data_IF_421455856467
#
_entry.id   IF_421455856467
#
_cell.length_a   1.000
_cell.length_b   1.000
_cell.length_c   1.000
_cell.angle_alpha   90.00
_cell.angle_beta   90.00
_cell.angle_gamma   90.00
#
_symmetry.space_group_name_H-M   'P 1'
#
loop_
_entity.id
_entity.type
_entity.pdbx_description
1 polymer ?
#
# COMPACT_ATOMS: atom_id res chain seq x y z
N UNK A 1 28.86 20.29 -1.94
CA UNK A 1 27.40 20.05 -2.09
C UNK A 1 27.79 18.70 -2.51
N UNK A 2 26.75 17.53 -1.92
CA UNK A 2 26.45 16.34 -2.69
C UNK A 2 25.11 15.34 -2.12
N UNK A 3 24.92 14.78 -3.36
CA UNK A 3 24.04 14.12 -2.84
C UNK A 3 24.58 12.18 -2.51
N UNK A 4 24.11 11.51 -1.86
CA UNK A 4 24.42 10.92 -1.63
C UNK A 4 23.71 9.32 -0.98
N UNK A 5 23.95 8.46 -0.26
CA UNK A 5 22.69 7.19 -0.03
C UNK A 5 23.43 7.79 1.69
N UNK A 6 22.51 7.94 2.54
CA UNK A 6 22.80 7.59 4.28
C UNK A 6 23.07 6.82 4.45
N UNK A 7 24.11 7.12 5.10
CA UNK A 7 25.25 5.99 5.75
C UNK A 7 24.50 5.32 7.31
N UNK A 8 24.37 4.24 7.51
CA UNK A 8 24.29 3.20 8.81
C UNK A 8 24.30 4.68 10.14
N UNK A 9 25.61 5.04 10.45
CA UNK A 9 25.98 6.07 11.14
C UNK A 9 25.40 7.58 11.41
N UNK A 10 24.47 7.48 10.41
CA UNK A 10 23.76 9.10 10.10
C UNK A 10 22.46 8.78 10.30
N UNK A 11 22.02 7.59 10.89
CA UNK A 11 20.95 7.63 11.35
C UNK A 11 19.90 8.76 12.42
N UNK A 12 20.51 9.15 12.90
CA UNK A 12 20.18 10.11 14.16
C UNK A 12 19.79 11.47 13.12
N UNK A 13 20.54 12.13 12.54
CA UNK A 13 20.66 13.25 11.33
C UNK A 13 19.55 13.01 10.88
N UNK A 14 19.27 11.53 10.21
CA UNK A 14 18.32 11.65 9.36
C UNK A 14 16.71 11.31 9.88
N UNK A 15 16.97 11.14 11.40
CA UNK A 15 15.57 11.12 12.03
C UNK A 15 15.24 12.74 12.18
N UNK A 16 16.50 13.06 12.84
CA UNK A 16 16.21 14.22 13.48
C UNK A 16 15.79 15.49 12.07
N UNK A 17 15.92 15.72 10.68
CA UNK A 17 15.38 16.00 9.58
C UNK A 17 14.03 15.42 9.45
N UNK A 18 13.91 14.76 9.50
CA UNK A 18 12.57 13.62 9.52
C UNK A 18 11.40 14.76 10.23
N UNK A 19 12.36 14.69 11.58
CA UNK A 19 11.26 15.36 12.95
C UNK A 19 11.06 16.76 12.79
N UNK A 20 12.40 17.17 12.08
CA UNK A 20 12.16 18.84 11.92
C UNK A 20 11.71 19.20 10.51
N UNK A 21 11.65 18.86 10.04
CA UNK A 21 11.68 19.40 8.54
C UNK A 21 10.37 18.28 7.49
N UNK A 22 9.73 17.54 8.01
CA UNK A 22 9.16 16.76 7.67
C UNK A 22 7.50 16.40 8.12
N UNK A 23 8.14 15.89 8.85
CA UNK A 23 6.71 15.97 10.25
C UNK A 23 6.86 15.74 11.80
N UNK A 24 7.06 16.78 12.78
CA UNK A 24 6.94 16.35 14.23
C UNK A 24 6.36 15.74 13.94
N UNK A 25 7.46 14.27 15.10
CA UNK A 25 7.10 13.06 15.95
C UNK A 25 6.50 12.04 15.43
N UNK A 26 6.79 12.09 13.63
CA UNK A 26 6.60 10.61 12.75
C UNK A 26 6.97 9.69 13.09
N UNK A 27 6.66 8.82 12.71
CA UNK A 27 6.54 7.48 13.27
C UNK A 27 7.73 7.09 12.75
N UNK A 28 8.31 7.06 11.83
CA UNK A 28 9.78 6.71 11.75
C UNK A 28 11.00 7.29 12.82
N UNK A 29 10.19 8.25 13.03
CA UNK A 29 11.45 9.13 14.49
C UNK A 29 11.15 8.41 15.54
N UNK A 30 9.64 8.65 16.04
CA UNK A 30 9.42 7.42 17.65
C UNK A 30 9.51 6.23 17.31
N UNK A 31 9.59 5.30 16.22
CA UNK A 31 9.85 3.58 16.19
C UNK A 31 11.41 3.55 15.48
N UNK A 32 11.94 2.69 16.02
CA UNK A 32 13.09 2.62 15.67
C UNK A 32 13.27 1.21 14.48
N UNK A 33 12.38 0.37 15.34
CA UNK A 33 12.20 -0.58 14.72
C UNK A 33 11.68 -0.72 13.39
N UNK A 34 10.27 0.27 13.32
CA UNK A 34 10.27 0.39 11.72
C UNK A 34 10.89 1.22 11.39
N UNK A 35 11.40 1.50 11.59
CA UNK A 35 13.14 2.47 10.73
C UNK A 35 13.67 1.57 9.84
N UNK A 36 13.68 0.53 11.06
CA UNK A 36 15.26 -0.02 10.65
C UNK A 36 14.77 -1.13 9.42
N UNK A 37 13.58 -1.84 10.15
CA UNK A 37 12.99 -2.67 9.08
C UNK A 37 12.16 -2.33 7.86
N UNK A 38 11.66 -0.84 7.55
CA UNK A 38 11.68 -0.63 6.27
C UNK A 38 12.68 0.04 5.26
N UNK A 39 13.69 0.54 5.63
CA UNK A 39 14.54 1.42 5.53
C UNK A 39 16.16 0.94 5.40
N UNK A 40 16.24 0.14 6.51
CA UNK A 40 17.75 -0.09 6.73
C UNK A 40 18.21 -1.33 5.80
N UNK A 41 19.29 -1.29 5.06
CA UNK A 41 19.84 -2.47 3.88
C UNK A 41 21.51 -2.03 4.41
N UNK A 42 21.92 -3.31 5.13
CA UNK A 42 23.55 -3.54 5.28
C UNK A 42 23.61 -2.26 5.65
N UNK A 43 24.50 -1.20 4.84
CA UNK A 43 25.23 -0.41 5.51
C UNK A 43 24.61 1.08 5.60
N UNK A 44 23.42 1.22 4.78
CA UNK A 44 23.00 2.40 4.33
C UNK A 44 21.43 2.41 4.61
N UNK A 45 20.56 3.49 4.67
CA UNK A 45 19.23 3.78 5.36
C UNK A 45 18.89 4.07 3.03
N UNK A 46 17.93 2.93 2.91
CA UNK A 46 17.32 3.39 1.68
C UNK A 46 16.46 5.00 1.41
N UNK A 47 17.42 5.84 1.46
CA UNK A 47 17.52 7.66 1.31
C UNK A 47 18.61 7.87 0.75
N UNK A 48 18.20 8.80 -0.09
CA UNK A 48 19.42 9.94 -1.01
C UNK A 48 19.28 11.04 -0.18
N UNK A 49 20.49 11.25 0.59
CA UNK A 49 20.19 12.69 1.34
C UNK A 49 21.10 13.98 0.64
N UNK A 50 20.60 15.14 0.69
CA UNK A 50 21.92 16.23 -0.07
C UNK A 50 22.41 17.13 1.22
N UNK A 51 23.39 17.16 1.21
CA UNK A 51 24.49 17.57 2.67
C UNK A 51 24.91 18.58 1.87
N UNK A 52 24.76 20.04 2.78
CA UNK A 52 26.01 21.30 2.85
C UNK A 52 26.51 21.13 4.33
N UNK A 53 27.74 21.18 4.40
CA UNK A 53 28.28 21.90 5.62
C UNK A 53 28.07 20.42 6.50
N UNK A 54 28.04 19.20 6.24
CA UNK A 54 27.84 18.13 6.92
C UNK A 54 26.09 18.03 7.63
N UNK A 55 25.24 19.09 7.49
CA UNK A 55 24.15 18.99 7.51
C UNK A 55 23.43 18.63 6.33
N UNK A 56 21.88 17.73 6.85
CA UNK A 56 21.21 17.13 6.10
C UNK A 56 20.09 18.30 5.87
N UNK A 57 20.10 18.29 4.12
CA UNK A 57 19.31 19.66 3.93
C UNK A 57 18.31 19.26 2.76
N UNK A 58 18.34 17.82 2.26
CA UNK A 58 17.15 17.25 1.76
C UNK A 58 17.57 16.03 1.62
N UNK A 59 15.93 15.04 1.35
CA UNK A 59 16.17 13.89 2.00
C UNK A 59 15.10 13.21 0.86
N UNK A 60 15.06 11.56 0.16
CA UNK A 60 14.26 11.07 -0.23
C UNK A 60 14.46 9.81 -0.39
N UNK A 61 13.45 9.06 0.27
CA UNK A 61 13.40 7.58 0.74
C UNK A 61 12.65 7.14 -0.58
N UNK A 62 13.25 5.93 -0.41
CA UNK A 62 12.79 4.92 -1.16
C UNK A 62 13.09 3.47 -0.57
N UNK A 63 11.94 2.51 -1.06
CA UNK A 63 11.54 1.14 -0.73
C UNK A 63 11.93 0.28 -2.17
N UNK A 64 13.15 -0.64 -2.31
CA UNK A 64 12.69 -1.82 -3.21
C UNK A 64 12.50 -3.11 -2.91
N UNK A 65 11.82 -3.88 -3.41
CA UNK A 65 10.84 -4.65 -3.31
C UNK A 65 11.65 -5.82 -2.60
N UNK A 66 13.07 -5.93 -3.07
CA UNK A 66 13.89 -6.84 -2.11
C UNK A 66 14.38 -6.65 -0.43
N UNK A 67 14.06 -5.21 -0.36
CA UNK A 67 13.62 -5.19 1.08
C UNK A 67 13.63 -6.06 1.70
N UNK A 68 12.32 -6.58 1.73
CA UNK A 68 11.84 -7.89 2.10
C UNK A 68 12.04 -9.16 1.91
N UNK A 69 12.58 -8.89 0.31
CA UNK A 69 12.88 -10.60 -0.10
C UNK A 69 14.21 -10.30 -1.11
N UNK A 70 15.21 -11.05 -0.40
CA UNK A 70 16.55 -10.68 -1.15
C UNK A 70 16.58 -11.52 -2.71
N UNK A 71 15.76 -12.94 -2.63
CA UNK A 71 15.76 -13.09 -3.96
C UNK A 71 14.85 -12.29 -4.98
N UNK A 72 14.49 -11.36 -4.57
CA UNK A 72 13.80 -10.26 -5.69
C UNK A 72 14.77 -9.21 -6.24
N UNK A 73 16.37 -9.21 -5.58
CA UNK A 73 17.43 -8.06 -6.09
C UNK A 73 17.65 -7.59 -7.57
N UNK A 74 17.09 -8.67 -8.39
CA UNK A 74 17.77 -8.50 -9.55
C UNK A 74 16.40 -7.77 -10.45
N UNK A 75 14.96 -7.62 -9.18
CA UNK A 75 13.85 -6.72 -9.90
C UNK A 75 14.38 -5.70 -9.64
N UNK A 76 14.74 -4.66 -10.35
CA UNK A 76 14.65 -3.02 -9.83
C UNK A 76 13.31 -2.23 -9.71
N UNK A 77 12.80 -3.23 -8.97
CA UNK A 77 11.00 -2.72 -8.27
C UNK A 77 11.10 -1.05 -7.20
N UNK A 78 10.52 -0.12 -7.27
CA UNK A 78 10.99 0.86 -6.05
C UNK A 78 9.87 1.20 -5.93
N UNK A 79 9.57 1.72 -4.65
CA UNK A 79 8.45 2.74 -4.26
C UNK A 79 9.16 4.08 -3.05
N UNK A 80 8.65 4.99 -3.36
CA UNK A 80 9.25 6.41 -3.47
C UNK A 80 8.41 6.80 -2.08
N UNK A 81 9.07 6.91 -0.83
CA UNK A 81 8.52 7.53 0.49
C UNK A 81 8.76 9.00 0.29
N UNK A 82 9.31 9.52 1.51
CA UNK A 82 9.21 10.55 1.92
C UNK A 82 10.77 11.18 0.88
N UNK A 83 10.06 12.42 0.45
CA UNK A 83 10.65 13.18 -0.55
C UNK A 83 10.45 14.74 0.19
N UNK A 84 11.57 15.28 0.42
CA UNK A 84 11.71 16.46 1.33
C UNK A 84 13.11 17.57 1.40
N UNK A 85 12.90 18.64 0.97
CA UNK A 85 13.86 19.87 0.91
C UNK A 85 13.96 20.87 1.77
N UNK A 86 14.74 21.55 2.78
CA UNK A 86 14.22 22.49 3.35
C UNK A 86 14.88 23.83 2.79
N UNK A 87 14.64 24.81 3.78
CA UNK A 87 15.38 26.14 3.00
C UNK A 87 16.56 26.54 2.49
N UNK A 88 17.65 25.42 3.71
CA UNK A 88 19.27 25.63 3.32
C UNK A 88 19.62 24.84 2.11
N UNK A 89 18.63 24.12 1.63
CA UNK A 89 19.01 23.96 0.45
C UNK A 89 19.00 24.33 -1.09
N UNK A 90 19.92 24.45 -2.10
CA UNK A 90 19.35 25.02 -2.78
C UNK A 90 18.20 24.78 -3.72
N UNK A 91 18.22 25.40 -4.84
CA UNK A 91 16.56 25.55 -5.51
C UNK A 91 16.39 23.97 -5.95
N UNK A 92 17.57 23.60 -7.00
CA UNK A 92 17.45 22.51 -7.51
C UNK A 92 18.09 21.11 -6.79
N UNK A 93 17.82 21.03 -5.44
CA UNK A 93 18.33 20.00 -4.37
C UNK A 93 17.32 19.33 -4.80
N UNK A 94 16.05 18.87 -4.72
CA UNK A 94 15.14 18.25 -4.77
C UNK A 94 15.24 17.30 -6.33
N UNK A 95 15.51 17.99 -7.15
CA UNK A 95 15.87 17.64 -8.74
C UNK A 95 17.17 16.75 -8.88
N UNK A 96 17.88 16.87 -7.80
CA UNK A 96 19.61 16.21 -7.71
C UNK A 96 19.21 14.85 -7.25
N UNK A 97 18.58 15.32 -6.20
CA UNK A 97 17.94 13.97 -4.86
C UNK A 97 17.26 12.91 -6.49
N UNK A 98 16.12 13.29 -7.00
CA UNK A 98 15.18 12.39 -7.79
C UNK A 98 16.33 12.45 -8.98
N UNK A 99 17.53 12.63 -9.57
CA UNK A 99 17.92 12.64 -10.58
C UNK A 99 18.63 11.41 -9.82
N UNK A 100 19.88 11.51 -8.56
CA UNK A 100 20.64 10.08 -8.35
C UNK A 100 20.21 8.93 -8.14
N UNK A 101 18.35 9.09 -7.49
CA UNK A 101 18.10 7.58 -7.38
C UNK A 101 17.73 7.64 -8.53
N UNK A 102 16.77 7.98 -9.85
CA UNK A 102 17.14 7.29 -10.88
C UNK A 102 18.04 7.09 -11.56
N UNK A 103 19.49 7.50 -11.84
CA UNK A 103 20.24 7.01 -12.47
C UNK A 103 21.15 5.84 -11.46
N UNK A 104 20.74 5.98 -10.30
CA UNK A 104 21.86 4.94 -9.63
C UNK A 104 21.07 3.78 -9.50
N UNK A 105 19.88 3.84 -8.71
CA UNK A 105 19.12 2.45 -8.88
C UNK A 105 18.31 1.59 -10.25
N UNK A 106 18.45 2.68 -11.28
CA UNK A 106 17.92 2.69 -12.73
C UNK A 106 16.74 1.95 -12.68
N UNK A 107 15.39 2.08 -12.19
CA UNK A 107 14.36 0.80 -11.72
C UNK A 107 13.86 0.83 -12.95
N UNK A 108 13.58 -0.47 -12.71
CA UNK A 108 12.66 -1.34 -14.02
C UNK A 108 10.63 -0.83 -13.62
N UNK A 109 10.87 -0.76 -12.43
CA UNK A 109 9.66 0.10 -11.56
C UNK A 109 9.92 0.97 -10.87
N UNK A 110 9.41 2.14 -11.13
CA UNK A 110 8.96 3.42 -9.52
C UNK A 110 7.43 3.56 -9.38
N UNK A 111 7.56 3.81 -7.98
CA UNK A 111 5.79 4.71 -7.83
C UNK A 111 5.88 4.89 -6.63
N UNK A 112 5.46 6.26 -6.52
CA UNK A 112 4.74 6.98 -5.71
C UNK A 112 3.65 7.43 -5.31
N UNK A 113 3.31 6.73 -4.28
CA UNK A 113 1.91 6.57 -3.89
C UNK A 113 1.54 7.65 -2.51
N UNK A 114 0.48 8.49 -2.77
CA UNK A 114 0.27 9.15 -1.98
C UNK A 114 0.55 10.73 -2.65
N UNK A 115 0.56 11.03 -3.60
CA UNK A 115 0.82 12.48 -4.23
C UNK A 115 0.04 13.48 -3.77
N UNK A 116 0.86 14.63 -3.77
CA UNK A 116 0.66 16.02 -3.63
C UNK A 116 0.16 17.03 -4.81
N UNK A 117 -0.95 17.79 -4.84
CA UNK A 117 -0.84 18.97 -5.89
C UNK A 117 0.42 19.40 -6.29
N UNK A 118 1.22 19.27 -5.47
CA UNK A 118 2.85 20.12 -5.41
C UNK A 118 3.53 19.02 -5.87
N UNK A 119 3.58 18.20 -5.23
CA UNK A 119 4.29 17.11 -6.21
C UNK A 119 4.63 16.34 -7.71
N UNK A 120 3.00 16.71 -8.08
CA UNK A 120 2.66 16.03 -9.09
C UNK A 120 3.35 17.02 -10.38
N UNK A 121 3.52 18.37 -10.39
CA UNK A 121 4.45 19.33 -11.26
C UNK A 121 5.81 18.76 -11.14
N UNK A 122 6.74 18.20 -10.05
CA UNK A 122 7.82 17.64 -10.09
C UNK A 122 8.14 16.41 -10.90
N UNK A 123 7.12 15.68 -10.64
CA UNK A 123 7.04 13.90 -11.27
C UNK A 123 6.90 14.26 -12.46
N UNK A 124 5.75 14.79 -13.44
CA UNK A 124 5.64 15.25 -14.54
C UNK A 124 6.96 15.54 -15.36
N UNK A 125 7.76 17.08 -15.04
CA UNK A 125 9.30 17.20 -15.42
C UNK A 125 10.35 15.94 -15.20
N UNK A 126 9.77 14.90 -14.62
CA UNK A 126 10.94 13.48 -14.79
C UNK A 126 10.41 12.51 -15.79
N UNK A 127 9.10 12.84 -16.47
CA UNK A 127 8.43 11.98 -17.21
C UNK A 127 7.89 10.92 -16.55
N UNK A 128 7.06 11.07 -15.33
CA UNK A 128 6.51 10.56 -14.59
C UNK A 128 5.02 10.17 -14.86
N UNK A 129 4.34 9.28 -15.23
CA UNK A 129 2.73 9.17 -15.57
C UNK A 129 1.80 9.57 -13.48
N UNK A 130 0.79 10.14 -14.23
CA UNK A 130 0.08 10.54 -12.85
C UNK A 130 -1.43 9.31 -12.74
N UNK A 131 -1.51 9.20 -12.01
CA UNK A 131 -3.31 8.00 -11.40
C UNK A 131 -3.63 8.04 -10.48
N UNK A 132 -4.18 7.46 -10.25
CA UNK A 132 -5.30 6.85 -9.06
C UNK A 132 -5.36 5.18 -8.61
N UNK A 133 -5.63 4.99 -7.47
CA UNK A 133 -5.89 4.34 -6.98
C UNK A 133 -7.61 3.54 -7.09
N UNK A 134 -8.02 2.77 -7.52
CA UNK A 134 -9.50 2.94 -7.61
C UNK A 134 -10.23 1.82 -6.01
N UNK A 135 -11.21 2.47 -5.85
CA UNK A 135 -11.44 1.83 -4.55
C UNK A 135 -12.72 1.15 -4.70
N UNK A 136 -12.91 -0.32 -4.09
CA UNK A 136 -14.00 -0.77 -3.82
C UNK A 136 -14.36 -1.58 -2.55
N UNK A 137 -15.51 -1.65 -2.59
CA UNK A 137 -16.04 -2.04 -1.06
C UNK A 137 -17.40 -3.18 -1.25
N UNK A 138 -17.39 -3.64 -0.36
CA UNK A 138 -18.47 -4.36 0.07
C UNK A 138 -18.98 -4.30 1.84
N UNK A 139 -20.67 -3.90 1.47
CA UNK A 139 -20.76 -3.54 2.99
C UNK A 139 -21.21 -4.73 3.67
N UNK A 140 -21.18 -4.49 4.84
CA UNK A 140 -21.78 -5.47 5.96
C UNK A 140 -23.80 -5.06 5.90
N UNK A 141 -24.64 -5.26 5.57
CA UNK A 141 -26.02 -5.25 5.44
C UNK A 141 -26.70 -5.86 6.59
N UNK A 142 -26.26 -6.35 7.60
CA UNK A 142 -26.86 -6.75 9.01
C UNK A 142 -26.55 -5.46 9.65
N UNK A 143 -25.64 -4.38 9.95
CA UNK A 143 -26.17 -2.94 10.69
C UNK A 143 -27.21 -2.04 9.77
N UNK A 144 -27.96 -2.22 11.18
CA UNK A 144 -29.31 -0.86 10.83
C UNK A 144 -28.47 0.57 11.06
N UNK A 145 -27.45 0.80 11.67
CA UNK A 145 -26.87 1.94 11.71
C UNK A 145 -24.90 1.96 11.54
N UNK A 146 -24.73 2.67 10.70
CA UNK A 146 -23.28 2.86 10.22
C UNK A 146 -22.59 4.30 10.76
N UNK A 147 -21.44 3.84 11.66
CA UNK A 147 -20.37 5.05 12.16
C UNK A 147 -19.53 5.52 11.35
N UNK A 148 -18.77 4.22 10.39
CA UNK A 148 -17.70 4.28 9.71
C UNK A 148 -18.32 5.02 7.82
N UNK A 149 -19.17 3.61 7.76
CA UNK A 149 -19.95 4.28 6.10
C UNK A 149 -20.78 5.16 6.39
N UNK A 150 -21.14 5.88 5.05
CA UNK A 150 -22.35 6.66 4.96
C UNK A 150 -23.17 5.98 3.50
N UNK A 151 -24.05 5.59 3.91
CA UNK A 151 -24.85 5.90 2.09
C UNK A 151 -26.03 4.30 2.39
N UNK A 152 -26.89 4.29 1.61
CA UNK A 152 -27.90 3.29 1.60
C UNK A 152 -27.27 2.13 1.14
N UNK A 153 -27.64 1.12 1.26
CA UNK A 153 -27.76 -0.11 1.28
C UNK A 153 -28.64 -0.71 0.36
N UNK A 154 -28.70 -0.59 -1.12
CA UNK A 154 -29.06 -1.02 -1.76
C UNK A 154 -29.34 -2.68 -1.91
N UNK A 155 -30.85 -2.94 -1.41
CA UNK A 155 -30.86 -4.97 -1.54
C UNK A 155 -30.67 -4.86 -2.85
N UNK A 156 -30.23 -4.22 -4.05
CA UNK A 156 -30.14 -4.41 -5.38
C UNK A 156 -28.93 -5.05 -5.33
N UNK A 157 -29.07 -6.45 -5.62
CA UNK A 157 -28.64 -7.59 -6.37
C UNK A 157 -28.57 -8.55 -5.83
N UNK A 158 -29.94 -9.44 -5.96
CA UNK A 158 -29.97 -10.86 -5.40
C UNK A 158 -29.73 -11.38 -6.72
N UNK A 159 -28.52 -11.22 -7.42
CA UNK A 159 -28.41 -11.50 -8.25
C UNK A 159 -27.85 -13.09 -8.27
N UNK A 160 -28.50 -13.66 -9.22
CA UNK A 160 -28.39 -15.42 -8.90
C UNK A 160 -26.41 -15.57 -8.42
N UNK A 161 -26.42 -15.77 -7.23
CA UNK A 161 -25.16 -16.16 -6.52
C UNK A 161 -24.59 -17.52 -7.01
N UNK A 162 -24.42 -17.94 -8.19
CA UNK A 162 -23.56 -18.74 -8.71
C UNK A 162 -22.91 -19.43 -7.57
N UNK A 163 -23.22 -20.00 -6.90
CA UNK A 163 -22.53 -20.79 -5.97
C UNK A 163 -21.37 -21.26 -6.42
N UNK A 164 -20.12 -20.49 -5.80
CA UNK A 164 -18.76 -21.00 -5.82
C UNK A 164 -17.96 -22.06 -5.08
N UNK A 165 -17.70 -22.86 -5.19
CA UNK A 165 -17.25 -23.98 -4.36
C UNK A 165 -16.20 -23.68 -3.58
N UNK A 166 -15.66 -22.07 -3.83
CA UNK A 166 -14.45 -21.79 -2.95
C UNK A 166 -14.90 -21.03 -1.81
N UNK A 167 -14.04 -21.50 -0.73
CA UNK A 167 -13.68 -20.73 0.39
C UNK A 167 -12.86 -19.92 0.98
N UNK A 168 -13.37 -19.05 1.59
CA UNK A 168 -12.25 -18.10 1.97
C UNK A 168 -11.45 -18.60 3.49
N UNK A 169 -10.46 -19.19 3.47
CA UNK A 169 -9.79 -19.52 4.98
C UNK A 169 -8.73 -18.72 5.41
N UNK A 170 -8.56 -18.96 6.85
CA UNK A 170 -7.78 -17.68 7.82
C UNK A 170 -6.36 -19.04 7.32
N UNK A 171 -5.29 -18.45 6.56
CA UNK A 171 -4.29 -18.64 7.13
C UNK A 171 -3.21 -18.63 8.14
N UNK A 172 -2.49 -19.42 9.40
CA UNK A 172 -1.65 -19.12 9.78
C UNK A 172 0.09 -18.97 9.46
N UNK A 173 -0.12 -20.23 8.55
CA UNK A 173 1.51 -20.11 8.03
C UNK A 173 1.78 -20.19 6.59
N UNK A 174 1.84 -18.70 6.44
CA UNK A 174 2.51 -18.86 4.76
C UNK A 174 3.28 -19.47 4.20
N UNK A 175 4.18 -19.75 4.88
CA UNK A 175 5.41 -20.50 4.02
C UNK A 175 5.46 -21.99 3.46
N UNK A 176 3.82 -22.74 3.59
CA UNK A 176 3.71 -23.69 3.38
C UNK A 176 2.83 -23.26 2.18
N UNK A 177 2.76 -22.06 1.77
CA UNK A 177 1.91 -21.84 0.47
C UNK A 177 3.10 -22.42 -0.73
N UNK A 178 1.79 -22.48 -1.44
CA UNK A 178 2.79 -23.09 -2.82
C UNK A 178 1.89 -22.07 -4.37
N UNK A 179 2.07 -20.66 -3.90
CA UNK A 179 1.47 -19.94 -4.96
C UNK A 179 2.37 -18.80 -5.44
N UNK A 180 2.12 -18.81 -7.10
CA UNK A 180 2.90 -17.92 -8.03
C UNK A 180 1.98 -16.81 -7.91
N UNK A 181 2.68 -15.42 -7.82
CA UNK A 181 2.25 -14.53 -7.72
C UNK A 181 2.31 -14.15 -9.41
N UNK A 182 1.60 -13.78 -10.10
CA UNK A 182 1.39 -13.33 -11.51
C UNK A 182 1.47 -11.66 -11.85
N UNK A 183 1.85 -10.97 -10.87
CA UNK A 183 1.75 -8.91 -11.55
C UNK A 183 2.61 -8.68 -10.65
N UNK A 184 2.99 -7.52 -11.75
CA UNK A 184 4.12 -7.06 -11.33
C UNK A 184 3.76 -5.56 -10.57
N UNK A 185 4.57 -5.31 -9.75
CA UNK A 185 6.02 -5.38 -9.07
C UNK A 185 6.30 -7.30 -8.76
N UNK A 186 7.31 -7.69 -8.67
CA UNK A 186 7.08 -9.25 -7.82
C UNK A 186 7.38 -9.10 -6.84
N UNK A 187 6.52 -10.06 -6.05
CA UNK A 187 6.19 -10.61 -4.63
C UNK A 187 6.49 -11.65 -4.45
N UNK A 188 6.79 -12.51 -3.48
CA UNK A 188 7.22 -13.77 -2.93
C UNK A 188 6.40 -14.14 -2.04
N UNK A 189 6.48 -15.02 -1.24
CA UNK A 189 6.11 -15.48 -0.46
C UNK A 189 7.20 -15.00 0.92
N UNK A 190 7.60 -15.25 1.19
CA UNK A 190 8.70 -14.40 1.88
C UNK A 190 8.80 -12.91 1.64
N UNK A 191 8.48 -12.28 0.79
CA UNK A 191 7.75 -10.70 0.76
C UNK A 191 6.92 -10.54 1.66
N UNK A 192 5.68 -11.44 1.53
CA UNK A 192 4.51 -11.04 2.40
C UNK A 192 4.83 -11.62 3.57
N UNK A 193 5.65 -12.85 4.27
CA UNK A 193 5.96 -13.07 5.68
C UNK A 193 6.60 -11.70 6.32
N UNK A 194 7.60 -10.86 5.41
CA UNK A 194 8.28 -10.11 6.24
C UNK A 194 7.98 -8.68 5.88
N UNK A 195 7.34 -8.49 4.94
CA UNK A 195 6.46 -7.38 4.77
C UNK A 195 5.27 -7.02 5.63
N UNK A 196 4.60 -7.86 5.53
CA UNK A 196 3.37 -8.39 6.49
C UNK A 196 3.03 -8.79 7.64
N UNK A 197 3.67 -10.25 7.54
CA UNK A 197 3.40 -10.99 9.22
C UNK A 197 4.64 -10.84 10.25
N UNK A 198 6.20 -10.34 9.69
CA UNK A 198 6.74 -9.68 10.54
C UNK A 198 6.93 -8.08 10.65
N UNK A 199 5.55 -7.69 10.78
CA UNK A 199 5.51 -6.10 9.87
C UNK A 199 5.54 -5.40 11.89
N UNK A 200 6.42 -4.51 12.75
CA UNK A 200 6.80 -4.38 13.44
C UNK A 200 6.08 -3.62 14.68
N UNK A 201 4.60 -3.20 14.06
CA UNK A 201 3.61 -2.76 14.51
C UNK A 201 2.26 -2.89 14.31
N UNK A 202 1.66 -3.45 12.97
CA UNK A 202 0.50 -3.69 12.76
C UNK A 202 0.29 -5.02 12.69
N UNK A 203 -0.66 -5.26 13.04
CA UNK A 203 -1.34 -7.00 13.10
C UNK A 203 -1.75 -6.66 11.25
N UNK A 204 -1.92 -8.03 10.21
CA UNK A 204 -2.38 -8.36 9.73
C UNK A 204 -2.72 -9.48 9.42
N UNK A 205 -4.16 -10.03 8.95
CA UNK A 205 -4.62 -11.15 8.95
C UNK A 205 -4.18 -11.99 7.33
N UNK A 206 -4.62 -13.11 6.91
CA UNK A 206 -4.01 -13.50 5.52
C UNK A 206 -5.27 -14.78 5.60
N UNK A 207 -5.93 -14.15 4.70
CA UNK A 207 -7.18 -15.28 4.15
C UNK A 207 -6.50 -16.02 2.64
N UNK A 208 -6.82 -17.09 2.14
CA UNK A 208 -6.64 -18.04 1.61
C UNK A 208 -7.80 -18.50 0.47
N UNK A 209 -7.95 -17.87 -0.86
CA UNK A 209 -9.12 -18.40 -1.18
C UNK A 209 -9.13 -19.91 -2.25
N UNK A 210 -9.64 -20.98 -1.55
CA UNK A 210 -9.15 -22.28 -1.45
C UNK A 210 -10.52 -23.28 -2.17
N UNK A 211 -10.32 -23.77 -3.33
CA UNK A 211 -11.00 -24.50 -3.84
C UNK A 211 -11.52 -26.05 -3.00
N UNK A 212 -12.37 -27.02 -3.47
CA UNK A 212 -12.24 -28.08 -3.32
C UNK A 212 -11.57 -29.14 -3.35
N UNK A 213 -10.33 -29.08 -4.01
CA UNK A 213 -9.46 -29.53 -4.39
C UNK A 213 -8.13 -29.33 -3.40
N UNK A 214 -8.46 -28.29 -2.30
CA UNK A 214 -7.90 -28.09 -1.43
C UNK A 214 -6.40 -27.17 -1.86
N UNK A 215 -6.57 -26.79 -3.30
CA UNK A 215 -5.45 -25.73 -4.13
C UNK A 215 -6.29 -24.03 -3.38
N UNK A 216 -5.22 -23.51 -2.76
CA UNK A 216 -5.61 -21.99 -3.11
C UNK A 216 -4.80 -21.05 -3.82
N UNK A 217 -5.85 -20.26 -4.54
CA UNK A 217 -5.31 -19.72 -5.47
C UNK A 217 -4.86 -18.47 -5.26
N UNK A 218 -5.14 -17.71 -4.41
CA UNK A 218 -4.77 -16.47 -4.14
C UNK A 218 -4.68 -15.99 -2.64
N UNK A 219 -4.40 -15.01 -1.91
CA UNK A 219 -4.06 -14.78 -0.54
C UNK A 219 -4.83 -13.40 -0.31
N UNK A 220 -5.75 -12.90 0.49
CA UNK A 220 -5.64 -11.60 0.61
C UNK A 220 -4.92 -11.21 2.20
N UNK A 221 -4.26 -9.85 2.00
CA UNK A 221 -3.88 -9.85 3.10
C UNK A 221 -4.77 -8.60 3.38
N UNK A 222 -5.19 -8.71 4.76
CA UNK A 222 -6.48 -7.99 5.80
C UNK A 222 -5.66 -7.36 6.71
N UNK A 223 -6.66 -5.69 6.90
CA UNK A 223 -6.20 -5.02 7.87
C UNK A 223 -7.47 -4.54 8.69
N UNK A 224 -7.59 -4.77 10.18
CA UNK A 224 -8.72 -4.60 10.28
C UNK A 224 -8.52 -2.95 10.82
N UNK A 225 -9.33 -1.96 10.59
CA UNK A 225 -9.35 -0.44 10.67
C UNK A 225 -10.25 -0.14 11.93
N UNK A 226 -9.75 0.32 13.15
CA UNK A 226 -11.28 0.95 14.19
C UNK A 226 -11.40 2.20 14.20
N UNK A 227 -12.38 2.78 14.03
CA UNK A 227 -12.64 4.07 14.26
C UNK A 227 -14.00 4.21 15.64
N UNK A 228 -13.46 4.37 16.92
CA UNK A 228 -14.30 4.37 18.34
C UNK A 228 -14.82 2.49 18.40
N UNK A 229 -15.85 2.13 18.51
CA UNK A 229 -16.73 1.11 18.90
C UNK A 229 -16.99 0.52 17.45
N UNK A 230 -16.80 0.96 16.42
CA UNK A 230 -16.71 0.17 15.23
C UNK A 230 -15.39 -0.15 14.33
N UNK A 231 -15.51 -0.66 13.03
CA UNK A 231 -14.67 -1.27 12.51
C UNK A 231 -14.70 -1.72 10.85
N UNK A 232 -13.83 -1.58 10.27
CA UNK A 232 -14.12 -2.25 8.72
C UNK A 232 -12.95 -2.72 8.43
N UNK A 233 -12.57 -3.61 7.42
CA UNK A 233 -11.53 -4.31 6.75
C UNK A 233 -10.93 -4.12 5.79
N UNK A 234 -9.88 -4.35 5.73
CA UNK A 234 -9.13 -3.61 4.56
C UNK A 234 -8.45 -4.55 3.87
N UNK A 235 -8.71 -5.06 2.72
CA UNK A 235 -7.48 -5.41 2.15
C UNK A 235 -6.34 -4.47 1.48
N UNK A 236 -5.20 -5.20 2.03
CA UNK A 236 -4.06 -4.27 1.94
C UNK A 236 -3.37 -4.57 0.71
N UNK A 237 -3.48 -5.91 0.01
CA UNK A 237 -2.47 -6.77 -0.55
C UNK A 237 -3.41 -7.84 -1.01
N UNK A 238 -3.00 -8.05 -2.36
CA UNK A 238 -3.35 -9.75 -3.33
C UNK A 238 -1.88 -10.36 -3.37
N UNK A 239 -2.24 -11.85 -3.58
CA UNK A 239 -1.18 -12.08 -3.73
C UNK A 239 -1.63 -13.79 -4.12
N UNK A 240 -1.18 -14.11 -5.31
CA UNK A 240 -1.38 -15.26 -6.47
C UNK A 240 -2.36 -15.22 -7.49
N UNK A 241 -3.03 -15.05 -7.75
CA UNK A 241 -3.83 -14.78 -8.91
C UNK A 241 -5.60 -14.85 -8.92
N UNK A 242 -6.00 -13.35 -9.05
CA UNK A 242 -7.55 -13.48 -8.87
C UNK A 242 -8.47 -13.66 -10.38
N UNK A 243 -7.49 -13.87 -11.60
CA UNK A 243 -8.51 -13.80 -12.76
C UNK A 243 -9.13 -15.30 -12.69
N UNK A 244 -10.69 -15.12 -12.87
CA UNK A 244 -11.02 -16.61 -13.06
C UNK A 244 -11.76 -16.81 -12.33
N UNK A 245 -11.72 -15.97 -11.21
CA UNK A 245 -12.23 -16.77 -9.88
C UNK A 245 -14.12 -16.11 -10.37
N UNK A 246 -15.01 -17.13 -9.68
CA UNK A 246 -15.97 -16.90 -9.55
C UNK A 246 -16.70 -16.02 -8.35
N UNK A 247 -17.50 -15.98 -8.26
CA UNK A 247 -18.20 -14.97 -7.12
C UNK A 247 -18.07 -15.14 -5.87
N UNK A 248 -16.92 -14.80 -4.90
CA UNK A 248 -16.67 -14.91 -3.14
C UNK A 248 -17.57 -13.94 -2.45
N UNK A 249 -18.16 -13.21 -2.84
CA UNK A 249 -19.34 -11.86 -2.15
C UNK A 249 -19.61 -12.27 -0.58
N UNK A 250 -20.38 -13.79 -1.10
CA UNK A 250 -21.09 -14.93 0.23
C UNK A 250 -20.18 -14.67 1.34
N UNK A 251 -18.97 -15.56 0.96
CA UNK A 251 -17.49 -15.60 1.71
C UNK A 251 -17.02 -14.48 2.83
N UNK A 252 -16.89 -12.70 1.93
CA UNK A 252 -16.44 -11.94 2.52
C UNK A 252 -17.98 -11.37 3.50
N UNK A 253 -19.18 -11.80 2.70
CA UNK A 253 -20.02 -10.93 3.72
C UNK A 253 -20.17 -11.51 4.96
N UNK A 254 -19.93 -13.40 5.14
CA UNK A 254 -19.63 -13.85 6.09
C UNK A 254 -18.83 -13.58 7.16
N UNK A 255 -17.53 -12.97 6.38
CA UNK A 255 -16.27 -12.88 7.17
C UNK A 255 -16.27 -11.38 7.49
N UNK A 256 -17.23 -10.52 7.25
CA UNK A 256 -17.80 -8.96 7.83
C UNK A 256 -18.66 -9.74 8.82
N UNK A 257 -19.52 -10.23 9.24
CA UNK A 257 -20.06 -11.05 9.94
C UNK A 257 -19.32 -11.27 11.22
N UNK A 258 -18.51 -12.65 11.15
CA UNK A 258 -17.90 -12.76 12.03
C UNK A 258 -17.17 -11.78 12.93
N UNK A 259 -16.21 -10.63 11.75
CA UNK A 259 -15.54 -9.57 12.29
C UNK A 259 -16.57 -8.13 13.26
N UNK A 260 -17.74 -8.54 13.29
CA UNK A 260 -17.93 -7.31 13.72
C UNK A 260 -17.87 -5.82 12.88
N UNK A 261 -17.60 -5.72 11.47
CA UNK A 261 -17.29 -4.96 10.84
C UNK A 261 -18.26 -4.64 9.84
N UNK A 262 -17.90 -2.92 9.40
CA UNK A 262 -19.11 -2.22 8.72
C UNK A 262 -18.93 -2.49 6.76
N UNK A 263 -17.68 -2.70 6.70
CA UNK A 263 -17.37 -2.74 5.32
C UNK A 263 -16.06 -3.32 5.11
N UNK A 264 -15.66 -4.22 4.05
CA UNK A 264 -14.72 -4.66 3.47
C UNK A 264 -13.87 -4.12 2.26
N UNK A 265 -12.83 -3.04 2.05
CA UNK A 265 -12.45 -2.37 0.96
C UNK A 265 -11.30 -2.99 0.42
N UNK A 266 -11.25 -2.53 -0.88
CA UNK A 266 -9.36 -2.60 -1.38
C UNK A 266 -9.51 -1.11 -2.09
N UNK A 267 -7.85 -0.40 -1.98
CA UNK A 267 -7.32 0.09 -2.88
C UNK A 267 -6.61 -0.64 -4.19
N UNK A 268 -6.86 0.09 -5.08
CA UNK A 268 -6.11 -1.22 -6.83
C UNK A 268 -5.91 -0.47 -7.67
N UNK A 269 -4.97 -0.72 -8.25
CA UNK A 269 -4.52 -0.07 -9.42
C UNK A 269 -3.85 -1.19 -10.33
N UNK A 270 -4.06 -1.69 -11.87
CA UNK A 270 -3.73 -2.56 -12.90
C UNK A 270 -4.92 -3.78 -12.39
N UNK A 271 -5.64 -3.78 -11.96
CA UNK A 271 -6.32 -4.99 -11.92
C UNK A 271 -8.22 -4.52 -12.37
N UNK A 272 -8.97 -5.73 -13.15
CA UNK A 272 -10.05 -5.03 -14.12
C UNK A 272 -10.78 -4.87 -12.88
N UNK A 273 -11.69 -3.44 -12.93
CA UNK A 273 -13.24 -3.77 -12.47
C UNK A 273 -13.87 -4.66 -12.86
N UNK A 274 -14.06 -5.57 -13.86
CA UNK A 274 -14.88 -7.21 -14.00
C UNK A 274 -14.73 -7.31 -13.00
N UNK A 275 -13.61 -8.22 -12.36
CA UNK A 275 -12.64 -8.95 -11.47
C UNK A 275 -13.45 -8.73 -10.44
N UNK A 276 -13.09 -7.70 -9.80
CA UNK A 276 -13.62 -6.80 -8.77
C UNK A 276 -15.03 -6.98 -8.49
N UNK A 277 -16.06 -6.78 -9.70
CA UNK A 277 -17.63 -6.93 -9.70
C UNK A 277 -17.90 -8.45 -9.72
N UNK A 278 -17.05 -9.31 -10.58
CA UNK A 278 -17.60 -10.57 -10.37
C UNK A 278 -16.70 -11.15 -8.98
N UNK A 279 -15.91 -10.86 -7.92
CA UNK A 279 -15.94 -10.83 -6.72
C UNK A 279 -16.54 -10.15 -5.96
N UNK A 280 -17.61 -9.30 -6.58
CA UNK A 280 -19.02 -8.92 -5.41
C UNK A 280 -18.87 -7.49 -5.33
N UNK A 281 -17.43 -7.00 -5.16
CA UNK A 281 -17.46 -5.21 -4.48
C UNK A 281 -17.70 -4.53 -5.72
N UNK A 282 -18.19 -3.48 -4.89
CA UNK A 282 -18.71 -2.27 -5.70
C UNK A 282 -17.69 -1.37 -5.88
N UNK A 283 -17.30 -0.45 -7.04
CA UNK A 283 -16.58 0.52 -7.27
C UNK A 283 -17.02 2.06 -6.56
N UNK A 284 -16.34 2.56 -5.92
CA UNK A 284 -16.63 3.65 -5.33
C UNK A 284 -16.72 4.52 -6.41
N UNK A 285 -17.70 5.67 -6.66
CA UNK A 285 -17.61 6.85 -7.13
C UNK A 285 -17.16 7.85 -5.80
N UNK A 286 -16.00 8.48 -6.46
CA UNK A 286 -15.11 9.38 -6.02
C UNK A 286 -15.93 10.67 -5.81
N UNK A 287 -17.04 11.40 -6.41
CA UNK A 287 -17.86 11.93 -6.72
C UNK A 287 -18.92 11.88 -6.00
N UNK A 288 -19.38 11.05 -5.36
CA UNK A 288 -20.54 10.66 -4.65
C UNK A 288 -20.17 10.83 -3.24
N UNK A 289 -21.77 12.38 -2.87
CA UNK A 289 -21.68 12.63 -1.90
C UNK A 289 -22.56 12.08 -0.86
N UNK A 290 -23.38 11.10 -1.36
CA UNK A 290 -24.58 9.73 -1.09
C UNK A 290 -23.44 8.58 -0.31
N UNK A 291 -23.00 8.26 -0.90
CA UNK A 291 -21.87 7.39 -0.59
C UNK A 291 -20.63 7.46 -0.21
N UNK A 292 -20.18 7.03 0.83
CA UNK A 292 -19.10 7.49 1.36
C UNK A 292 -18.08 6.25 2.33
N UNK A 293 -17.03 5.68 1.83
CA UNK A 293 -16.31 4.73 2.04
C UNK A 293 -15.16 5.17 2.67
N UNK A 294 -14.68 5.12 4.16
CA UNK A 294 -13.55 6.25 4.45
C UNK A 294 -12.17 5.39 4.13
N UNK A 295 -11.29 5.66 3.89
CA UNK A 295 -10.02 5.44 3.55
C UNK A 295 -8.49 5.82 4.76
N UNK A 296 -9.26 6.82 5.20
CA UNK A 296 -8.11 7.77 6.66
C UNK A 296 -8.66 7.16 7.57
N UNK A 297 -8.02 6.47 8.79
CA UNK A 297 -8.10 6.39 9.66
C UNK A 297 -7.38 7.04 10.86
N UNK A 298 -6.52 7.43 10.68
CA UNK A 298 -5.32 8.38 11.26
C UNK A 298 -4.79 9.93 10.76
N UNK A 299 -5.52 10.49 11.42
CA UNK A 299 -6.45 10.96 11.88
C UNK A 299 -7.64 10.34 11.02
N UNK A 300 -9.14 9.90 11.86
CA UNK A 300 -9.96 9.15 10.98
C UNK A 300 -10.99 10.88 9.71
N UNK A 301 -10.98 10.59 8.68
CA UNK A 301 -11.68 11.79 7.86
C UNK A 301 -13.01 10.73 7.16
N UNK A 302 -13.60 11.31 7.54
CA UNK A 302 -15.36 10.70 6.93
C UNK A 302 -15.40 11.05 5.21
N UNK A 303 -14.66 11.11 4.75
CA UNK A 303 -14.79 11.60 2.85
C UNK A 303 -14.45 10.65 2.37
N UNK A 304 -14.85 10.60 0.67
CA UNK A 304 -13.97 9.67 -0.35
C UNK A 304 -12.90 10.47 -0.63
N UNK A 305 -11.37 9.95 -0.55
CA UNK A 305 -10.35 10.58 -0.99
C UNK A 305 -9.37 9.67 -1.65
N UNK A 306 -9.48 10.18 -2.88
CA UNK A 306 -9.04 9.54 -4.23
C UNK A 306 -7.07 10.03 -3.44
N UNK A 307 -6.68 8.22 -3.48
CA UNK A 307 -5.46 8.36 -3.24
C UNK A 307 -4.59 8.48 -4.66
N UNK A 308 -3.76 9.80 -5.08
CA UNK A 308 -3.34 9.15 -6.61
C UNK A 308 -1.38 8.84 -6.10
N UNK A 309 -1.37 8.71 -7.15
CA UNK A 309 -0.07 7.86 -7.24
C UNK A 309 0.29 8.26 -8.52
N UNK A 310 2.51 8.34 -8.46
CA UNK A 310 3.18 8.61 -9.64
C UNK A 310 3.99 7.26 -9.99
N UNK A 311 4.31 7.69 -11.38
CA UNK A 311 5.14 5.70 -11.39
C UNK A 311 5.79 6.45 -12.65
N UNK A 312 7.10 5.49 -12.73
CA UNK A 312 7.52 5.20 -14.19
C UNK A 312 7.60 3.76 -14.29
N UNK A 313 7.53 3.01 -15.32
CA UNK A 313 7.55 1.60 -15.58
C UNK A 313 7.41 0.97 -16.84
N UNK A 314 8.90 -0.04 -16.76
CA UNK A 314 8.83 -0.45 -18.48
C UNK A 314 8.08 -2.07 -18.49
N UNK A 315 7.16 -1.90 -17.57
CA UNK A 315 6.15 -3.17 -17.35
C UNK A 315 4.78 -2.68 -18.42
N UNK A 316 4.26 -3.33 -19.07
CA UNK A 316 3.11 -2.84 -19.88
C UNK A 316 2.17 -2.73 -18.91
N UNK A 317 1.97 -4.03 -17.63
CA UNK A 317 0.90 -4.17 -17.06
C UNK A 317 1.84 -4.23 -15.83
N UNK A 318 1.25 -3.27 -14.53
CA UNK A 318 1.53 -3.60 -12.86
C UNK A 318 0.46 -3.42 -12.56
N UNK A 319 0.27 -3.85 -11.18
CA UNK A 319 -0.41 -3.50 -10.42
C UNK A 319 0.06 -2.69 -8.67
N UNK A 320 -0.84 -1.88 -8.39
CA UNK A 320 -0.31 -1.30 -7.12
C UNK A 320 -1.60 -1.77 -6.35
N UNK A 321 -1.12 -1.61 -4.85
CA UNK A 321 -2.20 -1.94 -4.03
C UNK A 321 -1.93 -0.82 -2.80
N UNK A 322 -2.71 -0.56 -1.88
CA UNK A 322 -2.42 0.21 -0.66
C UNK A 322 -1.48 -0.01 0.25
N UNK A 323 -0.81 -1.22 0.06
CA UNK A 323 0.23 -2.01 1.48
C UNK A 323 2.22 -1.74 0.16
N UNK A 324 1.41 -0.94 -0.93
CA UNK A 324 3.12 -0.60 -1.69
C UNK A 324 3.32 0.25 -1.04
N UNK A 325 4.59 0.75 -1.14
CA UNK A 325 5.31 1.67 -0.51
C UNK A 325 5.24 2.01 0.83
N UNK A 326 4.92 3.49 1.34
CA UNK A 326 4.31 3.43 3.02
C UNK A 326 3.25 4.21 3.09
N UNK A 327 2.71 3.93 2.08
CA UNK A 327 0.74 4.38 2.27
C UNK A 327 -0.13 3.40 3.51
N UNK A 328 0.46 2.29 3.84
CA UNK A 328 0.12 2.03 5.35
C UNK A 328 0.99 1.35 6.12
N UNK A 329 1.15 2.59 6.52
CA UNK A 329 1.62 3.02 7.81
C UNK A 329 1.08 3.39 9.19
N UNK A 330 2.12 3.36 10.38
CA UNK A 330 0.71 3.94 11.43
C UNK A 330 1.37 5.66 11.29
N UNK A 331 0.84 6.43 11.88
CA UNK A 331 0.69 7.80 11.96
C UNK A 331 1.38 7.93 13.40
#
# INVERSE_FOLDING_TARGET
MKVEKCKKNEKELLRSYINEFWQKSHILVKNQDLFKWQHLNKSFYNFYVFKKENKICGILGFIPTNQYDISLIKNKDYFGAIWSVNKLAPPAAGHFLMKKLLSSENPDFIGFVGVTDQAKFFYKKWNLEINHLNHYYIINSSFKNYKIFKGKVSQANKSKVLSSDLKLIKINNLSELKLVHKYKPEKTINYLINRYQKHPVYEYFFYGLKDDNNKVHCVFVIRKQIYMDRSCLRIIDIYGDINNISSIKKQFENLLLLENSEYIDVLNYGISSKIFNCLGFLKLDFSSQNTIVPNFFQPFVRKNIKIEFSYKSKYDNFVIFRGDGDQDRPS
#
